data_IF_056192861834
#
_entry.id   IF_056192861834
#
_cell.length_a   1.000
_cell.length_b   1.000
_cell.length_c   1.000
_cell.angle_alpha   90.00
_cell.angle_beta   90.00
_cell.angle_gamma   90.00
#
_symmetry.space_group_name_H-M   'P 1'
#
loop_
_entity.id
_entity.type
_entity.pdbx_description
1 polymer ?
#
# COMPACT_ATOMS: atom_id res chain seq x y z
N UNK A 1 -14.52 -22.47 -49.04
CA UNK A 1 -12.93 -23.07 -48.44
C UNK A 1 -12.31 -21.57 -48.34
N UNK A 2 -11.61 -21.32 -49.44
CA UNK A 2 -11.09 -20.25 -49.67
C UNK A 2 -11.00 -19.06 -49.51
N UNK A 3 -12.59 -18.52 -49.29
CA UNK A 3 -13.20 -17.25 -48.84
C UNK A 3 -12.49 -17.04 -46.89
N UNK A 4 -13.16 -18.49 -46.43
CA UNK A 4 -13.20 -18.54 -45.08
C UNK A 4 -11.59 -18.36 -44.63
N UNK A 5 -10.67 -19.08 -45.37
CA UNK A 5 -9.45 -18.95 -44.81
C UNK A 5 -8.11 -17.97 -45.23
N UNK A 6 -9.27 -16.91 -46.31
CA UNK A 6 -8.32 -15.49 -46.45
C UNK A 6 -9.02 -14.61 -45.01
N UNK A 7 -9.96 -14.91 -44.42
CA UNK A 7 -10.68 -14.36 -43.76
C UNK A 7 -9.80 -14.58 -42.17
N UNK A 8 -9.59 -15.62 -42.28
CA UNK A 8 -9.15 -15.75 -41.08
C UNK A 8 -7.17 -15.35 -41.22
N UNK A 9 -7.02 -15.49 -41.90
CA UNK A 9 -5.48 -15.50 -42.40
C UNK A 9 -5.41 -13.73 -41.97
N UNK A 10 -6.59 -12.75 -42.33
CA UNK A 10 -6.51 -11.39 -42.38
C UNK A 10 -6.53 -10.92 -40.50
N UNK A 11 -7.71 -12.10 -40.01
CA UNK A 11 -7.81 -11.80 -38.17
C UNK A 11 -6.77 -12.16 -37.71
N UNK A 12 -5.76 -13.42 -37.85
CA UNK A 12 -4.77 -13.87 -37.51
C UNK A 12 -3.42 -12.59 -37.56
N UNK A 13 -3.56 -12.14 -39.05
CA UNK A 13 -2.75 -11.08 -39.27
C UNK A 13 -2.47 -9.78 -38.17
N UNK A 14 -3.96 -9.06 -38.10
CA UNK A 14 -4.33 -8.44 -37.25
C UNK A 14 -4.35 -8.45 -35.73
N UNK A 15 -4.42 -9.83 -35.08
CA UNK A 15 -4.16 -10.03 -34.18
C UNK A 15 -2.51 -10.15 -33.47
N UNK A 16 -1.86 -10.60 -35.05
CA UNK A 16 -0.36 -10.47 -34.38
C UNK A 16 0.32 -9.10 -34.69
N UNK A 17 -0.56 -8.10 -35.59
CA UNK A 17 -0.35 -6.97 -35.72
C UNK A 17 -0.24 -6.11 -34.56
N UNK A 18 -1.39 -5.95 -33.34
CA UNK A 18 -1.84 -5.76 -32.35
C UNK A 18 -1.14 -6.59 -31.34
N UNK A 19 -0.86 -7.43 -31.03
CA UNK A 19 0.43 -8.02 -30.10
C UNK A 19 1.23 -7.69 -30.12
N UNK A 20 2.01 -7.46 -31.65
CA UNK A 20 3.29 -6.82 -31.80
C UNK A 20 3.17 -5.34 -31.48
N UNK A 21 2.65 -4.40 -31.72
CA UNK A 21 2.44 -3.26 -31.12
C UNK A 21 2.26 -3.10 -29.99
N UNK A 22 1.40 -4.05 -28.38
CA UNK A 22 1.60 -4.00 -27.72
C UNK A 22 3.06 -4.35 -26.53
N UNK A 23 3.41 -5.15 -27.33
CA UNK A 23 4.67 -5.93 -26.94
C UNK A 23 6.19 -4.42 -27.15
N UNK A 24 6.06 -3.74 -28.31
CA UNK A 24 6.41 -2.52 -28.73
C UNK A 24 6.26 -1.26 -27.54
N UNK A 25 5.38 -1.50 -27.51
CA UNK A 25 4.78 -0.15 -26.42
C UNK A 25 5.08 -0.11 -24.77
N UNK A 26 5.08 -2.02 -24.57
CA UNK A 26 5.47 -2.40 -23.05
C UNK A 26 6.63 -1.95 -22.97
N UNK A 27 7.63 -2.69 -24.27
CA UNK A 27 9.23 -2.26 -23.99
C UNK A 27 9.38 -0.63 -24.12
N UNK A 28 8.56 0.15 -24.53
CA UNK A 28 9.00 1.68 -24.46
C UNK A 28 8.90 2.20 -23.11
N UNK A 29 8.19 1.41 -22.04
CA UNK A 29 7.29 2.10 -20.89
C UNK A 29 7.98 1.76 -19.99
N UNK A 30 8.77 0.10 -20.28
CA UNK A 30 9.60 -0.36 -19.20
C UNK A 30 8.32 -0.48 -17.85
N UNK A 31 9.22 -1.10 -16.77
CA UNK A 31 8.35 -1.71 -15.73
C UNK A 31 8.48 -0.89 -14.29
N UNK A 32 8.78 0.51 -14.46
CA UNK A 32 8.67 1.68 -13.67
C UNK A 32 7.86 1.51 -12.86
N UNK A 33 8.38 0.80 -11.29
CA UNK A 33 7.14 0.89 -10.15
C UNK A 33 6.61 2.91 -9.98
N UNK A 34 7.81 4.09 -10.25
CA UNK A 34 7.16 5.34 -9.91
C UNK A 34 6.19 5.75 -10.94
N UNK A 35 5.74 4.81 -11.84
CA UNK A 35 4.96 5.78 -12.93
C UNK A 35 3.38 5.01 -12.07
N UNK A 36 2.73 6.33 -12.35
CA UNK A 36 0.90 5.59 -12.49
C UNK A 36 0.60 5.15 -13.08
N UNK A 37 -0.77 4.31 -12.78
CA UNK A 37 -1.16 3.40 -13.50
C UNK A 37 -2.24 4.13 -14.84
N UNK A 38 -2.26 3.99 -15.96
CA UNK A 38 -3.44 4.87 -16.64
C UNK A 38 -4.61 4.78 -16.15
N UNK A 39 -5.53 5.39 -17.01
CA UNK A 39 -6.94 5.31 -16.23
C UNK A 39 -7.57 4.30 -16.76
N UNK A 40 -7.30 3.56 -17.72
CA UNK A 40 -8.39 2.31 -17.83
C UNK A 40 -7.58 1.27 -16.78
N UNK A 41 -6.25 0.98 -16.67
CA UNK A 41 -5.76 -0.14 -16.04
C UNK A 41 -6.37 0.17 -14.64
N UNK A 42 -6.10 1.59 -14.02
CA UNK A 42 -7.03 1.64 -12.92
C UNK A 42 -8.59 1.82 -12.51
N UNK A 43 -9.35 1.57 -14.05
CA UNK A 43 -10.41 1.62 -13.71
C UNK A 43 -10.69 -0.28 -14.15
N UNK A 44 -9.79 -0.63 -14.20
CA UNK A 44 -10.54 -2.16 -14.60
C UNK A 44 -9.58 -3.18 -13.25
N UNK A 45 -8.82 -2.73 -12.66
CA UNK A 45 -8.47 -3.15 -11.27
C UNK A 45 -9.12 -2.98 -9.86
N UNK A 46 -9.65 -1.71 -10.37
CA UNK A 46 -10.70 -1.34 -9.49
C UNK A 46 -12.10 -2.45 -9.52
N UNK A 47 -12.45 -2.64 -10.87
CA UNK A 47 -13.06 -3.43 -10.91
C UNK A 47 -13.20 -4.95 -10.95
N UNK A 48 -11.66 -5.18 -10.84
CA UNK A 48 -11.67 -7.00 -10.98
C UNK A 48 -11.60 -6.91 -9.22
N UNK A 49 -10.56 -5.53 -8.33
CA UNK A 49 -10.48 -5.80 -6.98
C UNK A 49 -12.29 -6.18 -6.21
N UNK A 50 -12.80 -5.45 -6.98
CA UNK A 50 -14.39 -5.33 -6.35
C UNK A 50 -14.79 -6.78 -6.52
N UNK A 51 -14.90 -7.63 -7.83
CA UNK A 51 -15.29 -8.43 -8.61
C UNK A 51 -14.96 -9.95 -7.75
N UNK A 52 -13.81 -9.67 -7.67
CA UNK A 52 -12.83 -10.79 -7.31
C UNK A 52 -12.66 -10.73 -5.64
N UNK A 53 -13.56 -10.17 -4.60
CA UNK A 53 -13.77 -10.07 -3.22
C UNK A 53 -14.69 -11.24 -3.04
N UNK A 54 -14.62 -12.06 -2.40
CA UNK A 54 -16.02 -13.38 -2.60
C UNK A 54 -17.08 -12.67 -1.69
N UNK A 55 -17.97 -13.31 -2.54
CA UNK A 55 -19.42 -12.58 -1.85
C UNK A 55 -19.60 -12.63 -0.02
N UNK A 56 -19.16 -13.62 0.28
CA UNK A 56 -19.39 -14.11 1.77
C UNK A 56 -18.45 -13.20 2.84
N UNK A 57 -17.68 -12.11 1.92
CA UNK A 57 -17.18 -11.09 2.60
C UNK A 57 -18.14 -9.85 2.32
N UNK A 58 -18.38 -9.64 1.23
CA UNK A 58 -19.02 -8.05 1.11
C UNK A 58 -20.34 -7.96 1.96
N UNK A 59 -20.78 -8.86 2.72
CA UNK A 59 -22.14 -8.15 3.57
C UNK A 59 -21.87 -8.61 5.16
N UNK A 60 -20.30 -8.96 5.44
CA UNK A 60 -20.18 -8.77 6.62
C UNK A 60 -20.14 -7.65 7.57
N UNK A 61 -20.79 -7.28 8.56
CA UNK A 61 -20.68 -6.09 9.55
C UNK A 61 -19.62 -6.22 9.98
N UNK A 62 -18.65 -5.38 11.15
CA UNK A 62 -17.50 -5.31 11.99
C UNK A 62 -18.49 -6.11 13.08
N UNK A 63 -17.94 -7.08 13.48
CA UNK A 63 -18.03 -7.73 14.79
C UNK A 63 -17.78 -7.41 15.82
N UNK A 64 -16.68 -6.55 16.06
CA UNK A 64 -16.31 -5.91 16.84
C UNK A 64 -16.72 -4.55 17.27
N UNK A 65 -16.97 -4.24 18.49
CA UNK A 65 -16.93 -3.03 19.04
C UNK A 65 -16.68 -2.09 19.15
N UNK A 66 -16.89 -0.61 18.05
CA UNK A 66 -16.31 0.68 18.31
C UNK A 66 -15.90 1.18 19.80
N UNK A 67 -15.28 0.78 20.62
CA UNK A 67 -14.82 1.25 21.84
C UNK A 67 -13.77 1.69 21.61
N UNK A 68 -13.54 2.74 22.18
CA UNK A 68 -11.71 3.25 22.58
C UNK A 68 -11.12 2.58 22.73
N UNK A 69 -10.93 1.24 23.93
CA UNK A 69 -9.47 0.36 23.91
C UNK A 69 -9.10 0.16 22.61
N UNK A 70 -10.33 -0.63 21.27
CA UNK A 70 -10.45 -1.04 20.42
C UNK A 70 -9.53 0.02 19.61
N UNK A 71 -9.92 1.26 19.26
CA UNK A 71 -9.46 2.40 18.63
C UNK A 71 -7.72 2.22 18.91
N UNK A 72 -7.61 2.39 20.50
CA UNK A 72 -6.40 2.57 20.53
C UNK A 72 -5.64 1.82 20.53
N UNK A 73 -6.02 0.18 20.45
CA UNK A 73 -5.08 -1.18 19.97
C UNK A 73 -4.91 -0.93 18.37
N UNK A 74 -5.91 -0.26 17.87
CA UNK A 74 -5.36 -0.67 15.93
C UNK A 74 -4.96 0.52 16.16
N UNK A 75 -4.94 1.58 16.21
CA UNK A 75 -4.17 2.91 16.29
C UNK A 75 -2.59 2.53 16.80
N UNK A 76 -2.43 1.96 17.37
CA UNK A 76 -0.93 1.37 17.46
C UNK A 76 -0.26 -0.12 16.67
N UNK A 77 -1.69 -0.55 16.27
CA UNK A 77 -1.21 -1.33 15.25
C UNK A 77 -1.09 -0.91 13.74
N UNK A 78 -1.73 0.01 13.32
CA UNK A 78 -1.59 0.63 12.20
C UNK A 78 -0.51 1.88 12.46
N UNK A 79 -0.16 2.38 13.49
CA UNK A 79 1.42 3.31 13.03
C UNK A 79 2.18 2.78 12.72
N UNK A 80 2.19 1.06 13.92
CA UNK A 80 3.36 0.24 13.60
C UNK A 80 3.95 -0.36 12.51
N UNK A 81 2.93 -0.95 11.49
CA UNK A 81 2.85 -1.57 10.71
C UNK A 81 2.10 -1.35 9.12
N UNK A 82 1.11 -0.20 9.72
CA UNK A 82 0.30 -0.10 7.89
C UNK A 82 1.63 1.22 7.48
N UNK A 83 1.44 2.19 8.66
CA UNK A 83 2.22 4.20 8.38
C UNK A 83 3.03 3.90 7.49
N UNK A 84 3.78 3.17 7.65
CA UNK A 84 5.40 2.91 6.70
C UNK A 84 4.73 3.30 5.19
N UNK A 85 3.60 2.51 4.57
CA UNK A 85 3.05 2.55 3.09
C UNK A 85 1.73 3.63 3.42
N UNK A 86 1.02 3.78 4.20
CA UNK A 86 -0.08 4.63 4.49
C UNK A 86 -0.32 5.78 4.59
N UNK A 87 1.03 6.50 5.72
CA UNK A 87 1.01 7.68 6.61
C UNK A 87 -0.26 7.27 7.84
N UNK A 88 0.42 7.78 8.59
CA UNK A 88 -0.49 7.50 9.96
C UNK A 88 -1.71 8.76 9.86
N UNK A 89 -1.80 9.27 8.64
CA UNK A 89 -3.41 10.67 8.34
C UNK A 89 -3.84 9.10 7.40
N UNK A 90 -3.46 8.35 7.24
CA UNK A 90 -3.95 7.03 5.85
C UNK A 90 -3.34 7.71 4.54
N UNK A 91 -3.20 8.97 4.40
CA UNK A 91 -3.23 9.04 2.91
C UNK A 91 -1.90 8.94 1.70
N UNK A 92 -1.62 7.66 2.08
CA UNK A 92 -0.90 6.88 1.49
C UNK A 92 0.52 8.14 0.86
N UNK A 93 0.55 9.18 1.70
CA UNK A 93 2.12 10.48 1.32
C UNK A 93 3.07 10.25 1.88
N UNK A 94 3.72 8.78 1.92
CA UNK A 94 5.10 8.58 2.59
C UNK A 94 6.23 8.16 1.44
N UNK A 95 7.54 7.86 1.49
CA UNK A 95 8.15 7.24 0.93
C UNK A 95 8.38 5.98 0.03
N UNK A 96 7.60 5.28 0.90
CA UNK A 96 7.50 3.75 0.26
C UNK A 96 6.38 4.05 -0.37
N UNK A 97 4.99 4.64 0.02
CA UNK A 97 4.03 4.42 -0.33
C UNK A 97 3.30 4.90 -1.87
N UNK A 98 4.65 6.00 -2.39
CA UNK A 98 4.80 6.86 -3.62
C UNK A 98 5.72 6.12 -4.38
N UNK A 99 6.56 5.42 -3.93
CA UNK A 99 7.18 4.25 -5.09
C UNK A 99 6.40 2.94 -5.24
N UNK A 100 5.41 2.46 -4.73
CA UNK A 100 4.73 1.29 -5.11
C UNK A 100 3.69 1.45 -6.37
N UNK A 101 3.56 0.42 -7.38
CA UNK A 101 2.99 0.29 -7.94
C UNK A 101 1.28 -0.68 -7.74
N UNK A 102 0.54 0.15 -7.84
CA UNK A 102 -0.17 1.09 -7.79
C UNK A 102 0.67 1.80 -6.42
N UNK A 103 0.34 3.24 -6.33
CA UNK A 103 0.68 3.93 -5.13
C UNK A 103 -0.02 3.88 -3.84
N UNK A 104 0.75 3.94 -2.78
CA UNK A 104 -0.55 3.46 -1.42
C UNK A 104 -2.18 4.58 -1.75
N UNK A 105 -3.39 3.74 -1.63
CA UNK A 105 -4.31 4.98 -1.42
C UNK A 105 -4.28 5.26 -0.29
N UNK A 106 -5.02 6.83 -0.97
CA UNK A 106 -5.85 7.88 0.47
C UNK A 106 -6.66 7.39 0.44
N UNK A 107 -6.94 6.77 2.04
CA UNK A 107 -7.79 5.65 2.31
C UNK A 107 -8.94 6.67 2.84
N UNK A 108 -8.81 7.74 3.45
CA UNK A 108 -9.84 9.17 3.94
C UNK A 108 -10.67 9.21 2.84
N UNK A 109 -10.54 8.80 1.09
CA UNK A 109 -11.08 9.30 0.79
C UNK A 109 -12.32 8.29 -0.13
N UNK A 110 -13.49 8.76 -0.81
CA UNK A 110 -14.65 7.73 -0.88
C UNK A 110 -14.39 6.20 -1.26
N UNK A 111 -13.06 6.19 -2.15
CA UNK A 111 -12.46 4.98 -2.89
C UNK A 111 -12.31 3.71 -1.77
N UNK A 112 -12.01 4.26 -0.60
CA UNK A 112 -12.02 3.02 0.58
C UNK A 112 -12.59 3.30 1.37
N UNK A 113 -13.36 4.77 1.82
CA UNK A 113 -14.51 4.76 2.74
C UNK A 113 -16.00 4.26 2.30
N UNK A 114 -16.29 4.26 1.22
CA UNK A 114 -17.54 3.34 0.46
C UNK A 114 -17.30 2.09 0.62
N UNK A 115 -16.08 0.97 0.78
CA UNK A 115 -15.94 -0.24 0.96
C UNK A 115 -16.61 -0.61 2.15
N UNK A 116 -17.34 -2.13 2.12
CA UNK A 116 -18.04 -2.63 3.10
C UNK A 116 -17.03 -2.82 4.34
N UNK A 117 -17.49 -3.31 5.13
CA UNK A 117 -16.52 -3.87 6.51
C UNK A 117 -15.72 -5.11 5.69
N UNK A 118 -16.69 -5.81 5.94
CA UNK A 118 -16.30 -6.98 5.56
C UNK A 118 -15.43 -7.56 4.00
N UNK A 119 -15.28 -5.92 3.38
CA UNK A 119 -14.49 -5.88 2.14
C UNK A 119 -13.09 -5.25 2.43
N UNK A 120 -12.76 -4.57 3.38
CA UNK A 120 -11.96 -3.44 4.11
C UNK A 120 -11.12 -5.16 4.89
N UNK A 121 -11.84 -5.90 5.93
CA UNK A 121 -11.12 -6.94 6.52
C UNK A 121 -10.35 -7.93 5.51
N UNK A 122 -11.63 -7.84 4.31
CA UNK A 122 -10.74 -9.34 3.28
C UNK A 122 -9.44 -8.70 3.23
N UNK A 123 -9.14 -7.22 2.48
CA UNK A 123 -8.01 -6.60 2.19
C UNK A 123 -7.67 -6.12 2.89
N UNK A 124 -7.26 -6.61 4.19
CA UNK A 124 -6.05 -6.59 5.46
C UNK A 124 -5.54 -7.81 5.43
N UNK A 125 -6.62 -8.76 5.68
CA UNK A 125 -6.45 -9.74 5.97
C UNK A 125 -5.45 -10.45 4.45
N UNK A 126 -6.04 -10.10 3.24
CA UNK A 126 -5.36 -11.17 2.03
C UNK A 126 -4.74 -10.11 1.22
N UNK A 127 -4.29 -8.88 1.79
CA UNK A 127 -3.35 -7.85 1.04
C UNK A 127 -3.90 -8.23 -0.33
N UNK A 128 -3.45 -7.11 -1.58
CA UNK A 128 -4.02 -6.99 -2.73
C UNK A 128 -2.84 -7.47 -3.99
N UNK A 129 -3.36 -8.60 -5.11
CA UNK A 129 -2.53 -9.44 -5.95
C UNK A 129 -2.06 -8.31 -6.87
N UNK A 130 -0.70 -8.68 -7.14
CA UNK A 130 -0.02 -7.60 -7.91
C UNK A 130 0.15 -5.82 -7.05
N UNK A 131 0.04 -5.88 -6.39
CA UNK A 131 0.35 -4.84 -5.67
C UNK A 131 1.38 -4.95 -4.52
N UNK A 132 1.73 -3.72 -3.98
CA UNK A 132 2.43 -3.64 -3.22
C UNK A 132 2.01 -3.68 -1.55
N UNK A 133 0.59 -4.10 -1.48
CA UNK A 133 0.06 -4.59 -0.41
C UNK A 133 -0.28 -5.84 -0.20
N UNK A 134 0.63 -6.49 1.30
CA UNK A 134 1.13 -7.67 1.79
C UNK A 134 -0.43 -8.41 2.31
N UNK A 135 -0.72 -9.21 2.76
CA UNK A 135 -2.16 -9.74 3.58
C UNK A 135 -1.23 -10.23 4.84
N UNK A 136 -1.97 -9.56 6.19
CA UNK A 136 -1.82 -9.71 7.46
C UNK A 136 -2.16 -10.47 8.29
N UNK A 137 -3.18 -11.47 7.65
CA UNK A 137 -3.40 -12.81 8.54
C UNK A 137 -2.35 -13.43 9.30
N UNK A 138 -2.70 -13.44 10.40
CA UNK A 138 -2.01 -14.53 10.92
C UNK A 138 -2.45 -16.00 11.36
N UNK A 139 -4.08 -16.44 10.67
CA UNK A 139 -4.50 -17.60 11.16
C UNK A 139 -4.71 -17.82 12.15
N UNK A 140 -5.20 -16.92 13.41
CA UNK A 140 -4.96 -16.96 14.47
C UNK A 140 -6.69 -15.98 14.41
N UNK A 141 -7.11 -16.02 15.58
CA UNK A 141 -8.38 -15.19 16.16
C UNK A 141 -8.11 -14.32 16.92
N UNK A 142 -6.97 -13.88 17.66
CA UNK A 142 -6.68 -12.77 17.76
C UNK A 142 -6.09 -11.28 16.93
N UNK A 143 -5.58 -12.35 15.87
CA UNK A 143 -5.18 -11.74 14.43
C UNK A 143 -6.41 -11.10 13.43
N UNK A 144 -7.41 -12.16 13.77
CA UNK A 144 -8.48 -11.34 13.10
C UNK A 144 -9.01 -10.10 13.84
N UNK A 145 -9.15 -10.90 15.32
CA UNK A 145 -9.84 -9.15 15.86
C UNK A 145 -9.34 -8.02 15.80
N UNK A 146 -7.52 -8.62 15.54
CA UNK A 146 -6.87 -7.30 15.32
C UNK A 146 -7.02 -6.64 13.66
N UNK A 147 -7.28 -7.12 12.90
CA UNK A 147 -7.70 -6.61 11.55
C UNK A 147 -9.01 -6.47 11.68
N UNK A 148 -10.66 -6.81 12.32
CA UNK A 148 -11.75 -5.85 12.50
C UNK A 148 -11.42 -4.35 13.34
N UNK A 149 -10.78 -4.36 14.64
CA UNK A 149 -10.10 -3.37 15.34
C UNK A 149 -9.62 -1.98 14.13
N UNK A 150 -8.77 -2.59 12.83
CA UNK A 150 -8.09 -2.08 11.85
C UNK A 150 -9.21 -1.23 10.67
N UNK A 151 -10.10 -1.77 10.69
CA UNK A 151 -11.01 -1.67 9.80
C UNK A 151 -11.97 -0.37 10.62
N UNK A 152 -12.39 -0.38 11.99
CA UNK A 152 -13.06 0.69 12.68
C UNK A 152 -11.92 2.02 12.96
N UNK A 153 -10.61 1.96 13.11
CA UNK A 153 -9.75 2.71 12.60
C UNK A 153 -9.26 3.17 11.48
N UNK A 154 -9.37 2.57 10.09
CA UNK A 154 -9.41 3.14 8.59
C UNK A 154 -11.16 3.96 8.54
N UNK A 155 -12.30 3.45 9.26
CA UNK A 155 -13.07 4.26 9.12
C UNK A 155 -12.92 6.13 9.91
N UNK A 156 -12.00 5.96 10.91
CA UNK A 156 -11.64 7.24 11.73
C UNK A 156 -10.67 7.75 10.94
N UNK A 157 -10.22 7.43 9.88
CA UNK A 157 -9.03 8.11 9.60
C UNK A 157 -9.13 9.98 8.70
N UNK A 158 -10.46 9.88 7.91
CA UNK A 158 -10.82 11.30 8.11
C UNK A 158 -11.24 12.26 8.96
N UNK A 159 -10.97 11.91 10.21
CA UNK A 159 -11.50 12.82 11.26
C UNK A 159 -10.40 12.25 12.63
N UNK A 160 -9.15 11.73 12.43
CA UNK A 160 -8.05 12.12 12.74
C UNK A 160 -7.37 13.49 13.86
N UNK A 161 -7.32 13.50 15.50
CA UNK A 161 -7.01 14.90 15.60
C UNK A 161 -5.40 14.76 15.23
N UNK A 162 -4.96 16.09 15.10
CA UNK A 162 -3.55 16.42 15.51
C UNK A 162 -3.12 15.63 16.68
N UNK A 163 -3.28 15.14 17.71
CA UNK A 163 -3.48 14.57 19.09
C UNK A 163 -2.77 13.06 18.63
N UNK A 164 -4.11 12.65 18.10
CA UNK A 164 -3.77 11.29 18.08
C UNK A 164 -2.55 10.84 16.70
N UNK A 165 -2.29 11.84 16.07
CA UNK A 165 -1.46 11.78 15.06
C UNK A 165 0.15 11.89 15.24
N UNK A 166 0.62 12.61 16.47
CA UNK A 166 1.66 13.35 17.24
C UNK A 166 1.81 11.80 18.49
N UNK A 167 0.74 11.21 19.02
CA UNK A 167 0.62 9.78 19.63
C UNK A 167 1.40 8.43 18.36
N UNK A 168 0.69 8.59 17.22
CA UNK A 168 1.36 7.60 16.19
C UNK A 168 2.35 8.21 16.10
N UNK A 169 3.19 8.73 15.81
CA UNK A 169 4.39 9.58 15.08
C UNK A 169 5.41 8.45 16.58
N UNK A 170 5.25 8.66 17.62
CA UNK A 170 6.00 7.60 18.85
C UNK A 170 6.03 6.37 18.68
N UNK A 171 4.57 5.90 17.54
CA UNK A 171 4.74 4.45 17.33
C UNK A 171 5.40 3.97 15.90
N UNK A 172 5.89 4.91 15.55
CA UNK A 172 6.40 4.59 13.87
C UNK A 172 7.59 3.33 14.18
N UNK A 173 7.69 2.47 13.50
CA UNK A 173 9.14 1.96 13.51
C UNK A 173 10.28 2.98 13.19
N UNK A 174 10.84 2.94 14.02
CA UNK A 174 12.69 3.35 13.91
C UNK A 174 13.06 2.91 13.26
N UNK A 175 13.70 3.91 11.94
CA UNK A 175 14.50 3.12 10.82
C UNK A 175 16.40 3.00 11.41
N UNK A 176 16.84 1.80 10.63
CA UNK A 176 18.26 1.83 11.13
C UNK A 176 19.27 2.89 11.36
N UNK A 177 18.74 3.49 10.37
CA UNK A 177 19.59 5.07 10.47
C UNK A 177 18.82 5.66 11.36
N UNK A 178 17.95 6.26 11.48
CA UNK A 178 17.44 7.18 12.66
C UNK A 178 17.58 6.33 14.29
N UNK A 179 17.51 5.12 14.18
CA UNK A 179 18.39 4.69 15.63
C UNK A 179 19.71 4.82 15.49
N UNK A 180 20.59 4.48 14.60
CA UNK A 180 22.02 4.88 14.46
C UNK A 180 22.18 6.77 15.29
N UNK A 181 21.56 7.29 14.53
CA UNK A 181 21.66 8.06 14.44
C UNK A 181 21.06 9.01 16.35
N UNK A 182 19.98 8.52 16.54
CA UNK A 182 19.55 8.56 18.35
C UNK A 182 20.15 8.34 18.85
N UNK A 183 21.01 7.01 19.23
CA UNK A 183 22.62 6.93 19.54
C UNK A 183 23.72 7.38 19.59
N UNK A 184 23.90 7.70 18.54
CA UNK A 184 24.88 9.16 18.59
C UNK A 184 24.99 10.40 19.05
N UNK A 185 23.10 10.41 19.10
CA UNK A 185 23.03 11.67 20.08
C UNK A 185 22.62 11.35 21.48
N UNK A 186 22.63 10.34 22.04
CA UNK A 186 22.54 9.63 23.16
C UNK A 186 24.11 9.56 23.79
N UNK A 187 24.89 8.90 23.15
CA UNK A 187 26.38 9.03 23.42
C UNK A 187 26.91 10.26 23.70
N UNK A 188 26.83 11.24 22.50
CA UNK A 188 26.91 12.24 22.74
C UNK A 188 26.49 13.29 23.90
N UNK A 189 25.52 12.72 24.21
CA UNK A 189 24.85 13.56 25.59
C UNK A 189 25.03 12.68 26.99
N UNK A 190 25.52 11.77 26.77
CA UNK A 190 26.32 10.62 27.95
C UNK A 190 27.99 11.22 27.91
N UNK A 191 28.58 12.21 27.26
CA UNK A 191 29.76 12.59 27.12
C UNK A 191 31.03 11.78 26.31
N UNK A 192 29.94 11.15 25.49
CA UNK A 192 31.04 10.68 24.21
C UNK A 192 31.58 11.47 23.39
N UNK A 193 32.72 11.43 22.65
CA UNK A 193 33.48 12.16 21.62
C UNK A 193 32.70 11.82 20.11
N UNK A 194 32.19 12.99 19.88
CA UNK A 194 31.34 12.65 18.36
C UNK A 194 32.33 11.47 17.26
N UNK A 195 31.58 10.61 16.97
CA UNK A 195 33.08 10.34 15.84
C UNK A 195 33.01 11.34 14.53
N UNK A 196 34.16 10.90 13.39
CA UNK A 196 34.66 11.77 13.29
C UNK A 196 33.07 11.61 11.60
N UNK A 197 33.32 12.67 11.34
CA UNK A 197 32.30 13.01 9.83
C UNK A 197 31.97 11.70 8.80
N UNK A 198 31.40 10.84 8.94
CA UNK A 198 31.26 9.94 8.21
C UNK A 198 31.08 10.53 6.19
N UNK A 199 31.97 10.13 5.38
CA UNK A 199 31.52 10.77 4.37
C UNK A 199 30.16 9.76 3.91
N UNK A 200 29.44 10.62 3.34
CA UNK A 200 28.18 10.17 2.65
C UNK A 200 27.86 9.08 1.97
N UNK A 201 27.14 8.14 3.03
CA UNK A 201 26.91 6.84 2.19
C UNK A 201 26.35 6.67 0.46
N UNK A 202 25.93 8.25 0.07
CA UNK A 202 24.94 8.18 -1.24
C UNK A 202 26.06 9.12 -2.25
N UNK A 203 27.20 9.62 -1.75
CA UNK A 203 28.09 10.24 -2.60
C UNK A 203 28.85 9.73 -4.03
N UNK A 204 28.57 8.41 -3.89
CA UNK A 204 28.67 7.71 -5.20
C UNK A 204 27.60 6.78 -6.40
N UNK A 205 26.08 7.36 -6.08
CA UNK A 205 24.89 7.26 -6.74
C UNK A 205 24.65 8.04 -7.54
N UNK A 206 25.99 9.00 -8.44
CA UNK A 206 24.92 9.62 -9.90
C UNK A 206 24.60 8.81 -10.51
N UNK A 207 23.46 9.19 -10.87
CA UNK A 207 22.69 8.56 -11.83
C UNK A 207 23.34 8.83 -13.77
N UNK A 208 23.12 7.72 -14.23
CA UNK A 208 24.09 7.86 -15.63
C UNK A 208 23.42 8.90 -16.50
N UNK A 209 24.36 10.01 -17.03
CA UNK A 209 23.34 11.22 -17.99
C UNK A 209 22.77 10.44 -19.67
#
# INVERSE_FOLDING_TARGET
>A
MKKVLRVVAVLALLFLLVVGGIMVWLQGRGVSAREQPSWIEARVALFMRGWMIPSTYKGLKNPISNTQENFVAAREHFADHCASCHGNDGSGNTEMGRNLYPKAPDMRLPRTQNLGDGELFYIIENGVMLTGMPGWSTGTPEGENSSWQLVHFIRRLPSLTPEDLQEMERMNPVSPAQFEEQKKIEDFLKGAEPPPASSDPHAGHRPPK
#
